data_IF_222433644438
#
_entry.id   IF_222433644438
#
_cell.length_a   1.000
_cell.length_b   1.000
_cell.length_c   1.000
_cell.angle_alpha   90.00
_cell.angle_beta   90.00
_cell.angle_gamma   90.00
#
_symmetry.space_group_name_H-M   'P 1'
#
loop_
_entity.id
_entity.type
_entity.pdbx_description
1 polymer ?
#
# COMPACT_ATOMS: atom_id res chain seq x y z
N UNK A 1 -13.28 5.26 25.37
CA UNK A 1 -12.44 5.49 24.19
C UNK A 1 -12.66 4.30 23.58
N UNK A 2 -13.70 4.25 22.44
CA UNK A 2 -13.89 3.25 21.67
C UNK A 2 -13.11 3.48 20.60
N UNK A 3 -12.30 2.25 20.09
CA UNK A 3 -11.65 2.17 18.85
C UNK A 3 -12.23 0.87 17.93
N UNK A 4 -13.63 1.70 17.20
CA UNK A 4 -13.62 0.91 16.33
C UNK A 4 -12.59 0.39 15.16
N UNK A 5 -12.37 -0.79 14.79
CA UNK A 5 -11.07 -0.92 13.83
C UNK A 5 -11.83 -1.83 13.07
N UNK A 6 -12.85 -1.29 12.13
CA UNK A 6 -13.39 -1.83 11.29
C UNK A 6 -12.15 -2.60 10.19
N UNK A 7 -12.16 -3.43 10.45
CA UNK A 7 -11.49 -4.22 9.49
C UNK A 7 -12.13 -4.26 7.57
N UNK A 8 -12.16 -3.13 7.47
CA UNK A 8 -12.70 -3.55 5.92
C UNK A 8 -11.61 -4.45 4.96
N UNK A 9 -11.52 -5.00 4.37
CA UNK A 9 -11.72 -5.42 3.14
C UNK A 9 -12.19 -4.87 1.94
N UNK A 10 -12.07 -3.60 2.08
CA UNK A 10 -12.42 -2.27 0.79
C UNK A 10 -10.91 -2.72 0.12
N UNK A 11 -10.89 -3.59 -1.70
CA UNK A 11 -10.43 -3.34 -2.07
C UNK A 11 -9.70 -2.19 -2.26
N UNK A 12 -8.91 -1.13 -1.82
CA UNK A 12 -8.52 -0.19 -1.58
C UNK A 12 -7.73 0.28 -2.54
N UNK A 13 -8.64 1.38 -3.44
CA UNK A 13 -8.54 2.18 -3.82
C UNK A 13 -7.45 3.50 -4.18
N UNK A 14 -6.01 2.93 -4.84
CA UNK A 14 -5.10 4.69 -3.86
C UNK A 14 -6.04 6.15 -4.16
N UNK A 15 -5.95 6.73 -3.56
CA UNK A 15 -6.71 8.11 -3.52
C UNK A 15 -5.15 8.94 -3.69
N UNK A 16 -5.71 10.09 -4.13
CA UNK A 16 -4.45 11.27 -3.75
C UNK A 16 -4.03 11.68 -1.99
N UNK A 17 -4.23 11.29 -1.23
CA UNK A 17 -4.18 11.04 -0.04
C UNK A 17 -3.25 10.41 -0.05
N UNK A 18 -3.25 9.17 -0.75
CA UNK A 18 -2.27 8.05 -0.39
C UNK A 18 -0.48 8.88 -0.41
N UNK A 19 0.21 8.39 0.32
CA UNK A 19 1.48 8.89 0.32
C UNK A 19 2.50 8.12 0.69
N UNK A 20 3.40 7.57 -0.24
CA UNK A 20 4.44 6.40 0.34
C UNK A 20 5.15 6.82 1.49
N UNK A 21 4.97 5.66 2.63
CA UNK A 21 5.17 5.74 4.13
C UNK A 21 6.94 6.21 4.16
N UNK A 22 7.77 6.14 3.08
CA UNK A 22 9.51 6.61 2.96
C UNK A 22 9.47 7.81 2.78
N UNK A 23 8.76 8.59 1.45
CA UNK A 23 9.05 9.76 1.26
C UNK A 23 7.78 10.72 1.14
N UNK A 24 6.57 10.45 1.84
CA UNK A 24 5.49 10.92 1.54
C UNK A 24 5.39 11.40 -0.17
N UNK A 25 6.13 11.04 -1.17
CA UNK A 25 5.65 11.07 -2.47
C UNK A 25 4.20 10.47 -2.53
N UNK A 26 3.35 10.75 -3.44
CA UNK A 26 2.42 10.18 -4.20
C UNK A 26 2.63 8.46 -4.51
N UNK A 27 1.42 7.73 -3.41
CA UNK A 27 2.03 6.18 -3.96
C UNK A 27 1.35 5.97 -5.29
N UNK A 28 1.94 4.90 -5.80
CA UNK A 28 1.60 3.85 -6.92
C UNK A 28 1.47 2.68 -6.95
N UNK A 29 2.04 1.95 -5.47
CA UNK A 29 1.57 0.70 -5.31
C UNK A 29 1.32 0.75 -3.55
N UNK A 30 0.39 -0.08 -3.14
CA UNK A 30 -0.01 -0.64 -2.35
C UNK A 30 0.92 -2.14 -1.94
N UNK A 31 1.29 -2.06 -0.47
CA UNK A 31 2.35 -3.85 -0.35
C UNK A 31 0.94 -4.36 0.98
N UNK A 32 0.39 -5.44 0.30
CA UNK A 32 -0.28 -5.62 1.52
C UNK A 32 0.43 -7.02 2.46
N UNK A 33 0.74 -6.72 3.72
CA UNK A 33 1.34 -7.99 4.04
C UNK A 33 0.54 -9.23 4.59
N UNK A 34 0.99 -10.43 4.78
CA UNK A 34 -0.11 -11.57 5.31
C UNK A 34 0.05 -11.09 6.41
N UNK A 35 0.17 -10.51 7.48
CA UNK A 35 0.04 -9.72 8.59
C UNK A 35 -1.48 -8.97 8.82
N UNK A 36 -1.76 -8.81 7.72
CA UNK A 36 -2.99 -7.83 7.24
C UNK A 36 -2.54 -6.23 7.81
N UNK A 37 -1.24 -5.88 7.65
CA UNK A 37 -0.67 -4.52 7.49
C UNK A 37 -0.60 -3.82 6.14
N UNK A 38 -1.05 -2.69 5.52
CA UNK A 38 -0.65 -2.03 4.45
C UNK A 38 0.35 -1.56 4.19
N UNK A 39 1.28 -1.13 3.43
CA UNK A 39 2.25 -0.69 3.08
C UNK A 39 2.32 0.51 1.73
N UNK A 40 1.94 1.70 1.68
CA UNK A 40 2.17 2.27 0.67
C UNK A 40 3.90 2.72 0.02
N UNK A 41 4.02 2.86 -1.29
CA UNK A 41 5.12 2.67 -1.42
C UNK A 41 4.90 3.61 -3.06
N UNK A 42 5.64 4.38 -2.97
CA UNK A 42 6.02 5.33 -4.42
C UNK A 42 6.88 4.21 -5.27
N UNK A 43 6.61 4.64 -6.59
CA UNK A 43 7.42 3.99 -7.46
C UNK A 43 8.95 3.52 -7.45
N UNK A 44 9.32 4.92 -7.23
CA UNK A 44 10.94 4.46 -6.47
C UNK A 44 11.13 3.64 -5.38
N UNK A 45 10.34 3.73 -4.43
CA UNK A 45 10.82 2.94 -3.41
C UNK A 45 10.22 1.27 -3.28
N UNK A 46 9.07 1.05 -3.99
CA UNK A 46 8.77 0.05 -4.28
C UNK A 46 9.88 -0.76 -5.01
N UNK A 47 10.49 -0.80 -6.02
CA UNK A 47 12.00 -1.07 -6.71
C UNK A 47 12.53 -1.46 -5.35
N UNK A 48 13.07 -0.73 -4.46
CA UNK A 48 14.09 -1.05 -4.14
C UNK A 48 13.49 -1.92 -2.94
N UNK A 49 12.60 -2.13 -2.86
CA UNK A 49 11.75 -2.98 -1.55
C UNK A 49 10.90 -4.22 -1.84
N UNK A 50 10.99 -4.30 -3.60
CA UNK A 50 10.38 -5.57 -3.96
C UNK A 50 10.94 -6.85 -3.41
N UNK A 51 11.61 -7.17 -3.40
CA UNK A 51 12.33 -7.96 -3.12
C UNK A 51 12.38 -8.30 -1.52
N UNK A 52 12.51 -7.75 -0.71
CA UNK A 52 11.66 -7.76 0.75
C UNK A 52 10.47 -8.15 0.73
N UNK A 53 9.67 -7.46 0.03
CA UNK A 53 7.95 -7.70 -0.07
C UNK A 53 7.53 -8.89 -0.46
N UNK A 54 8.52 -9.79 -1.66
CA UNK A 54 8.52 -10.78 -2.28
C UNK A 54 8.58 -12.07 -1.19
N UNK A 55 10.32 -11.74 -0.41
CA UNK A 55 10.47 -12.83 0.06
C UNK A 55 9.46 -12.73 1.22
N UNK A 56 8.35 -11.94 2.32
CA UNK A 56 7.46 -12.34 2.96
C UNK A 56 5.81 -12.39 2.59
N UNK A 57 6.23 -12.58 1.34
CA UNK A 57 4.69 -13.13 0.65
C UNK A 57 3.75 -11.77 0.79
N UNK A 58 4.04 -10.91 0.80
CA UNK A 58 3.24 -9.25 0.71
C UNK A 58 2.59 -9.43 -0.84
N UNK A 59 0.99 -9.39 -1.13
CA UNK A 59 0.67 -9.11 -1.84
C UNK A 59 0.27 -7.62 -2.34
N UNK A 60 1.05 -7.38 -3.56
CA UNK A 60 1.33 -6.04 -4.21
C UNK A 60 0.42 -5.99 -5.71
N UNK A 61 -0.38 -4.82 -5.14
CA UNK A 61 -1.56 -4.23 -5.70
C UNK A 61 -0.84 -3.10 -6.05
N UNK A 62 -0.49 -2.42 -7.72
CA UNK A 62 -0.67 -1.34 -8.55
C UNK A 62 -1.89 -1.23 -8.94
N UNK A 63 -2.58 -0.30 -8.18
CA UNK A 63 -3.85 0.50 -8.60
C UNK A 63 -3.56 1.39 -9.78
N UNK A 64 -3.92 0.55 -10.95
CA UNK A 64 -4.17 2.24 -12.17
C UNK A 64 -4.99 3.19 -11.03
N UNK A 65 -4.20 4.01 -10.88
CA UNK A 65 -4.89 5.59 -10.85
C UNK A 65 -6.10 5.49 -12.19
N UNK A 66 -6.96 5.09 -11.94
CA UNK A 66 -8.30 5.34 -12.85
C UNK A 66 -8.85 7.01 -12.57
N UNK A 67 -8.12 7.68 -13.30
CA UNK A 67 -8.59 9.07 -13.09
C UNK A 67 -10.15 9.32 -13.55
N UNK A 68 -10.36 8.84 -12.73
CA UNK A 68 -12.76 9.38 -12.55
C UNK A 68 -12.67 11.07 -12.29
#
# INVERSE_FOLDING_TARGET
>A
MTTTATTTTTTRMLTAADRCDRCSAAAKVIAVLPSGSELFFCRHHFTEHEAGLAKMGATITEPTAELV
#
